data_IF_754102632764
#
_entry.id   IF_754102632764
#
_cell.length_a   1.000
_cell.length_b   1.000
_cell.length_c   1.000
_cell.angle_alpha   90.00
_cell.angle_beta   90.00
_cell.angle_gamma   90.00
#
_symmetry.space_group_name_H-M   'P 1'
#
loop_
_entity.id
_entity.type
_entity.pdbx_description
1 polymer ?
#
# COMPACT_ATOMS: atom_id res chain seq x y z
N UNK A 1 -15.18 10.98 5.07
CA UNK A 1 -15.54 9.56 6.24
C UNK A 1 -16.52 9.09 6.61
N UNK A 2 -17.48 8.53 6.62
CA UNK A 2 -18.31 8.28 7.68
C UNK A 2 -17.66 7.08 8.36
N UNK A 3 -16.84 6.48 9.75
CA UNK A 3 -16.69 5.54 10.33
C UNK A 3 -18.03 4.68 10.41
N UNK A 4 -17.93 3.81 10.06
CA UNK A 4 -19.30 2.82 10.42
C UNK A 4 -18.67 2.44 11.80
N UNK A 5 -19.34 3.29 13.18
CA UNK A 5 -18.68 2.88 14.35
C UNK A 5 -20.04 1.86 14.49
N UNK A 6 -19.53 0.79 14.28
CA UNK A 6 -20.51 -0.30 15.01
C UNK A 6 -19.73 -1.84 15.02
N UNK A 7 -19.73 -2.20 16.15
CA UNK A 7 -19.24 -3.54 15.82
C UNK A 7 -20.50 -4.86 15.12
N UNK A 8 -19.67 -5.12 14.21
CA UNK A 8 -20.56 -5.78 13.18
C UNK A 8 -20.25 -7.32 13.58
N UNK A 9 -20.22 -8.06 14.65
CA UNK A 9 -20.05 -9.60 14.81
C UNK A 9 -21.06 -10.17 14.22
N UNK A 10 -20.88 -11.27 13.48
CA UNK A 10 -21.36 -11.86 12.85
C UNK A 10 -21.29 -13.46 13.34
N UNK A 11 -22.23 -14.23 13.57
CA UNK A 11 -21.77 -15.67 13.17
C UNK A 11 -21.57 -16.85 12.37
N UNK A 12 -21.00 -17.79 12.53
CA UNK A 12 -20.60 -18.40 11.21
C UNK A 12 -21.87 -18.86 10.60
N UNK A 13 -21.59 -18.05 9.34
CA UNK A 13 -23.02 -19.06 8.71
C UNK A 13 -23.85 -17.47 8.39
N UNK A 14 -23.67 -16.55 9.42
CA UNK A 14 -24.79 -15.62 9.20
C UNK A 14 -24.19 -14.53 7.95
N UNK A 15 -25.07 -13.68 7.70
CA UNK A 15 -25.16 -12.79 6.55
C UNK A 15 -25.16 -11.10 7.32
N UNK A 16 -24.37 -10.28 7.09
CA UNK A 16 -24.92 -9.05 7.78
C UNK A 16 -25.96 -8.34 7.24
N UNK A 17 -26.90 -7.72 7.79
CA UNK A 17 -27.82 -6.89 7.02
C UNK A 17 -27.08 -5.93 6.35
N UNK A 18 -27.56 -5.04 5.02
CA UNK A 18 -27.49 -4.92 4.23
C UNK A 18 -27.10 -3.27 4.47
N UNK A 19 -25.70 -3.11 3.92
CA UNK A 19 -24.93 -1.71 4.18
C UNK A 19 -25.24 -0.39 3.01
N UNK A 20 -26.25 0.11 3.53
CA UNK A 20 -26.92 1.17 2.74
C UNK A 20 -25.52 2.51 2.68
N UNK A 21 -25.43 2.62 1.88
CA UNK A 21 -24.84 4.17 1.47
C UNK A 21 -25.38 5.23 0.79
N UNK A 22 -25.86 6.32 1.69
CA UNK A 22 -26.20 7.67 1.22
C UNK A 22 -25.87 8.73 0.97
N UNK A 23 -26.11 9.28 -0.08
CA UNK A 23 -25.57 10.09 -1.01
C UNK A 23 -26.24 11.13 -0.78
N UNK A 24 -26.12 12.93 -0.79
CA UNK A 24 -26.54 13.84 -1.24
C UNK A 24 -26.49 14.67 -2.09
N UNK A 25 -26.76 15.78 -2.92
CA UNK A 25 -25.99 16.58 -3.44
C UNK A 25 -26.70 18.03 -2.09
N UNK A 26 -24.93 18.92 -1.55
CA UNK A 26 -25.65 19.92 -1.20
C UNK A 26 -26.58 20.79 -2.19
N UNK A 27 -27.63 21.39 -1.03
CA UNK A 27 -28.39 22.30 -1.30
C UNK A 27 -28.33 23.69 -2.01
N UNK A 28 -26.87 24.26 -1.71
CA UNK A 28 -26.33 24.59 -2.05
C UNK A 28 -25.31 24.72 -3.42
N UNK A 29 -25.71 23.17 -4.14
CA UNK A 29 -25.67 22.87 -5.58
C UNK A 29 -25.86 23.41 -6.60
N UNK A 30 -25.59 24.46 -7.02
CA UNK A 30 -26.25 24.84 -8.68
C UNK A 30 -26.58 23.97 -9.36
N UNK A 31 -26.94 24.61 -10.71
CA UNK A 31 -27.25 23.68 -12.01
C UNK A 31 -26.07 23.16 -12.66
N UNK A 32 -24.62 23.87 -12.45
CA UNK A 32 -23.96 23.21 -12.97
C UNK A 32 -23.60 21.69 -12.94
N UNK A 33 -24.39 21.26 -12.04
CA UNK A 33 -24.19 19.67 -11.50
C UNK A 33 -25.06 18.37 -12.30
N UNK A 34 -26.00 19.13 -12.83
CA UNK A 34 -27.32 18.62 -13.77
C UNK A 34 -26.61 17.51 -14.86
N UNK A 35 -26.95 16.58 -14.71
CA UNK A 35 -26.80 15.31 -15.70
C UNK A 35 -25.14 14.83 -15.80
N UNK A 36 -24.43 15.05 -14.46
CA UNK A 36 -23.49 14.43 -13.68
C UNK A 36 -23.38 12.77 -13.02
N UNK A 37 -22.34 12.23 -13.48
CA UNK A 37 -22.14 11.03 -13.00
C UNK A 37 -20.88 11.50 -11.46
N UNK A 38 -21.22 10.40 -10.71
CA UNK A 38 -20.42 10.39 -9.84
C UNK A 38 -19.85 8.91 -9.95
N UNK A 39 -19.26 8.95 -10.84
CA UNK A 39 -18.02 7.54 -10.77
C UNK A 39 -16.68 7.51 -9.82
N UNK A 40 -16.09 6.00 -10.20
CA UNK A 40 -14.89 5.70 -9.19
C UNK A 40 -15.48 5.44 -7.46
N UNK A 41 -17.05 5.39 -7.03
CA UNK A 41 -16.89 5.19 -5.66
C UNK A 41 -16.65 3.61 -5.54
N UNK A 42 -15.51 3.68 -4.83
CA UNK A 42 -15.13 2.32 -4.23
C UNK A 42 -15.45 2.36 -2.67
N UNK A 43 -16.15 0.59 -2.26
CA UNK A 43 -16.40 0.83 -1.03
C UNK A 43 -15.07 -0.59 -0.41
N UNK A 44 -14.07 -0.51 0.56
CA UNK A 44 -13.86 -1.43 0.96
C UNK A 44 -13.64 -2.30 2.08
N UNK A 45 -14.50 -3.18 2.43
CA UNK A 45 -14.73 -4.22 3.65
C UNK A 45 -13.71 -4.66 4.04
N UNK A 46 -13.46 -4.07 5.28
CA UNK A 46 -12.29 -5.50 6.40
C UNK A 46 -12.85 -6.30 6.89
N UNK A 47 -12.96 -7.67 6.83
CA UNK A 47 -13.66 -8.52 7.75
C UNK A 47 -12.38 -9.04 8.51
N UNK A 48 -12.44 -9.23 9.78
CA UNK A 48 -11.49 -9.68 10.63
C UNK A 48 -12.32 -11.36 11.45
N UNK A 49 -11.45 -12.32 11.39
CA UNK A 49 -12.29 -13.97 12.04
C UNK A 49 -12.65 -13.56 13.64
N UNK A 50 -13.54 -12.92 14.03
CA UNK A 50 -13.70 -13.19 15.31
C UNK A 50 -14.07 -14.80 16.32
N UNK A 51 -13.07 -15.57 15.90
CA UNK A 51 -13.14 -16.54 16.82
C UNK A 51 -12.03 -16.55 17.54
N UNK A 52 -11.73 -17.30 18.71
CA UNK A 52 -10.65 -17.57 19.56
C UNK A 52 -9.71 -18.40 18.82
N UNK A 53 -8.92 -17.52 18.54
CA UNK A 53 -7.53 -18.23 17.81
C UNK A 53 -6.47 -18.42 18.84
N UNK A 54 -5.81 -19.36 18.30
CA UNK A 54 -4.15 -18.92 19.39
C UNK A 54 -3.25 -18.29 19.04
N UNK A 55 -3.45 -16.81 18.99
CA UNK A 55 -2.59 -16.02 18.11
C UNK A 55 -1.53 -15.61 19.10
N UNK A 56 -0.80 -14.88 18.83
CA UNK A 56 0.06 -13.72 20.18
C UNK A 56 -0.73 -12.91 20.37
N UNK A 57 -2.33 -12.70 20.39
CA UNK A 57 -2.47 -11.09 21.06
C UNK A 57 -3.82 -11.76 21.97
N UNK A 58 -3.71 -12.80 22.91
CA UNK A 58 -4.18 -13.03 23.84
C UNK A 58 -5.67 -13.96 23.78
N UNK A 59 -6.09 -13.97 22.16
CA UNK A 59 -7.23 -14.75 21.60
C UNK A 59 -8.20 -13.49 21.82
N UNK A 60 -7.37 -12.12 21.59
CA UNK A 60 -8.62 -10.97 21.47
C UNK A 60 -8.76 -10.38 19.75
N UNK A 61 -9.43 -9.70 19.71
CA UNK A 61 -10.16 -9.30 18.28
C UNK A 61 -8.23 -8.40 18.28
N UNK A 62 -7.85 -8.22 17.34
CA UNK A 62 -7.01 -7.24 16.91
C UNK A 62 -7.33 -6.04 16.29
N UNK A 63 -8.07 -5.33 17.35
CA UNK A 63 -8.71 -3.77 17.24
C UNK A 63 -7.70 -2.87 16.58
N UNK A 64 -6.25 -2.77 16.87
CA UNK A 64 -5.30 -1.98 16.64
C UNK A 64 -4.59 -2.50 15.56
N UNK A 65 -5.39 -3.42 14.35
CA UNK A 65 -4.02 -4.11 13.66
C UNK A 65 -4.03 -3.36 12.12
N UNK A 66 -3.13 -3.32 11.95
CA UNK A 66 -2.73 -1.65 10.89
C UNK A 66 -2.98 -2.62 9.37
N UNK A 67 -3.99 -2.43 8.66
CA UNK A 67 -4.27 -2.68 7.38
C UNK A 67 -3.71 -2.13 6.33
N UNK A 68 -2.97 -2.65 5.31
CA UNK A 68 -2.16 -1.80 4.12
C UNK A 68 -3.52 -1.39 3.18
N UNK A 69 -3.05 0.10 3.41
CA UNK A 69 -3.80 1.13 2.63
C UNK A 69 -3.68 0.87 1.12
N UNK A 70 -5.21 0.40 0.51
CA UNK A 70 -5.12 0.32 -1.23
C UNK A 70 -4.99 1.74 -1.85
N UNK A 71 -4.16 1.32 -2.44
CA UNK A 71 -3.37 2.52 -3.48
C UNK A 71 -3.65 2.68 -4.71
N UNK A 72 -4.13 3.53 -6.04
CA UNK A 72 -4.34 3.28 -7.43
C UNK A 72 -3.33 4.30 -8.18
N UNK A 73 -2.95 4.98 -7.93
CA UNK A 73 -2.10 6.38 -8.35
C UNK A 73 -0.87 6.18 -7.75
N UNK A 74 -0.02 7.13 -8.36
CA UNK A 74 1.73 7.24 -7.68
C UNK A 74 1.18 8.27 -6.56
N UNK A 75 0.53 9.06 -6.91
CA UNK A 75 0.13 10.50 -5.58
C UNK A 75 -0.55 9.57 -4.33
N UNK A 76 -1.21 8.79 -4.39
CA UNK A 76 -1.87 8.08 -3.46
C UNK A 76 -0.61 7.07 -2.49
N UNK A 77 0.11 6.38 -3.66
CA UNK A 77 1.34 5.70 -2.96
C UNK A 77 2.42 6.66 -2.32
N UNK A 78 2.88 7.86 -2.63
CA UNK A 78 4.09 8.98 -1.77
C UNK A 78 3.18 9.01 -1.12
N UNK A 79 2.18 9.57 -0.69
CA UNK A 79 1.38 10.06 0.45
C UNK A 79 1.35 8.54 1.69
N UNK A 80 0.88 7.66 1.29
CA UNK A 80 1.04 6.76 1.92
C UNK A 80 2.15 6.14 2.56
N UNK A 81 3.09 6.22 1.84
CA UNK A 81 4.49 5.84 2.16
C UNK A 81 5.31 6.86 3.28
N UNK A 82 4.83 8.12 2.54
CA UNK A 82 5.70 9.18 3.51
C UNK A 82 4.62 9.21 4.90
N UNK A 83 3.49 8.88 4.84
CA UNK A 83 3.22 8.84 6.32
C UNK A 83 3.60 7.34 7.01
N UNK A 84 4.33 6.50 6.57
CA UNK A 84 4.84 5.17 7.20
C UNK A 84 3.75 4.17 6.96
N UNK A 85 2.85 4.43 6.33
CA UNK A 85 1.73 3.11 6.10
C UNK A 85 2.05 1.86 5.74
N UNK A 86 1.73 1.03 5.73
CA UNK A 86 1.59 -0.52 4.82
C UNK A 86 0.85 -0.12 3.48
N UNK A 87 1.19 -0.53 2.42
CA UNK A 87 0.35 -0.27 1.08
C UNK A 87 0.15 -1.67 0.50
N UNK A 88 -0.83 -1.57 -0.08
CA UNK A 88 -1.42 -2.53 -1.37
C UNK A 88 -1.66 -2.56 -2.52
N UNK A 89 -1.51 -2.65 -3.97
CA UNK A 89 -1.58 -2.01 -5.23
C UNK A 89 -2.53 -2.81 -5.76
N UNK A 90 -3.42 -1.57 -6.01
CA UNK A 90 -5.10 -2.09 -6.55
C UNK A 90 -4.92 -1.77 -7.90
N UNK A 91 -4.32 -1.19 -8.64
CA UNK A 91 -3.77 -0.92 -10.35
C UNK A 91 -1.97 -1.08 -10.41
N UNK A 92 -1.86 -1.10 -11.80
CA UNK A 92 -0.47 -0.96 -12.54
C UNK A 92 -0.37 0.68 -12.29
N UNK A 93 0.80 0.84 -11.57
CA UNK A 93 1.38 2.48 -11.28
C UNK A 93 2.44 2.58 -11.98
N UNK A 94 2.62 3.91 -12.59
CA UNK A 94 3.64 4.59 -13.08
C UNK A 94 4.38 5.36 -12.23
N UNK A 95 5.83 5.32 -11.68
CA UNK A 95 6.26 6.66 -10.91
C UNK A 95 7.02 7.11 -11.45
N UNK A 96 7.07 8.43 -11.20
CA UNK A 96 8.29 9.76 -11.82
C UNK A 96 9.14 9.82 -10.94
N UNK A 97 9.62 9.45 -9.95
CA UNK A 97 10.34 9.98 -9.11
C UNK A 97 10.58 8.85 -7.79
N UNK A 98 11.90 8.76 -7.66
CA UNK A 98 11.34 7.38 -6.63
C UNK A 98 10.86 7.71 -4.95
N UNK A 99 10.35 6.63 -4.54
CA UNK A 99 10.07 6.62 -3.52
C UNK A 99 10.80 6.91 -1.72
N UNK A 100 10.44 8.15 -1.47
CA UNK A 100 11.55 7.98 0.16
C UNK A 100 11.29 7.55 1.17
N UNK A 101 11.91 6.41 1.63
CA UNK A 101 11.66 6.05 2.65
C UNK A 101 12.75 5.99 4.07
N UNK A 102 12.62 6.77 4.65
CA UNK A 102 13.57 7.56 5.80
C UNK A 102 13.50 7.51 6.87
N UNK A 103 13.87 8.28 7.50
CA UNK A 103 13.63 8.72 9.49
C UNK A 103 13.10 7.67 10.19
N UNK A 104 13.72 6.52 10.15
CA UNK A 104 13.50 4.98 10.90
C UNK A 104 12.30 4.45 10.24
N UNK A 105 11.39 4.84 9.26
CA UNK A 105 10.10 4.22 9.05
C UNK A 105 10.17 2.64 8.49
N UNK A 106 9.34 1.86 8.68
CA UNK A 106 9.03 0.25 8.19
C UNK A 106 7.85 0.57 7.47
N UNK A 107 8.26 0.44 6.04
CA UNK A 107 6.48 0.49 5.00
C UNK A 107 6.91 -1.22 4.15
N UNK A 108 5.61 -1.84 3.81
CA UNK A 108 5.42 -3.06 3.46
C UNK A 108 4.47 -2.47 2.12
N UNK A 109 5.50 -2.79 0.92
CA UNK A 109 4.82 -2.78 0.27
C UNK A 109 4.13 -4.05 -1.13
N UNK A 110 2.97 -4.12 -0.90
CA UNK A 110 2.30 -5.67 -1.25
C UNK A 110 2.14 -4.90 -2.76
N UNK A 111 2.75 -5.65 -3.99
CA UNK A 111 2.36 -5.31 -5.30
C UNK A 111 1.37 -5.69 -5.93
N UNK A 112 0.94 -6.96 -4.80
CA UNK A 112 -0.60 -7.38 -5.03
C UNK A 112 -1.04 -7.91 -6.57
N UNK A 113 0.36 -8.09 -7.90
CA UNK A 113 0.90 -8.88 -8.78
C UNK A 113 0.31 -7.80 -9.80
N UNK A 114 0.63 -6.09 -9.41
CA UNK A 114 0.50 -5.36 -10.13
C UNK A 114 1.91 -5.08 -10.97
N UNK A 115 1.44 -4.05 -11.96
CA UNK A 115 3.38 -3.67 -12.90
C UNK A 115 3.29 -2.41 -11.98
N UNK A 116 4.25 -2.11 -11.74
CA UNK A 116 5.07 -0.68 -11.20
C UNK A 116 6.21 -0.11 -12.52
N UNK A 117 6.22 0.76 -13.57
CA UNK A 117 6.70 1.38 -13.95
C UNK A 117 7.53 2.49 -13.67
N UNK A 118 9.28 2.57 -13.25
CA UNK A 118 9.56 3.05 -12.46
C UNK A 118 10.48 4.09 -13.30
N UNK A 119 10.04 5.34 -13.84
CA UNK A 119 10.95 6.12 -14.79
C UNK A 119 12.45 6.70 -14.22
N UNK A 120 12.43 6.61 -12.62
CA UNK A 120 13.55 7.26 -12.48
C UNK A 120 14.18 6.53 -11.03
N UNK A 121 14.24 4.86 -11.25
CA UNK A 121 13.66 4.15 -9.57
C UNK A 121 12.60 3.96 -9.23
N UNK A 122 12.47 3.06 -8.32
CA UNK A 122 11.37 2.85 -7.66
C UNK A 122 11.57 3.32 -6.31
N UNK A 123 12.39 3.23 -5.10
CA UNK A 123 12.33 3.56 -4.45
C UNK A 123 13.72 3.82 -3.67
N UNK A 124 14.14 4.51 -2.37
CA UNK A 124 15.67 5.08 -1.96
C UNK A 124 15.17 4.96 -0.43
N UNK A 125 15.63 4.12 0.21
CA UNK A 125 15.54 3.42 1.71
C UNK A 125 17.00 3.65 2.35
N UNK A 126 16.86 4.72 3.39
CA UNK A 126 17.79 4.96 4.27
C UNK A 126 17.64 5.59 5.72
N UNK A 127 18.64 5.72 6.25
CA UNK A 127 18.39 6.06 7.85
C UNK A 127 17.79 5.05 8.75
N UNK A 128 18.21 3.71 8.74
CA UNK A 128 17.60 2.59 9.33
C UNK A 128 16.19 2.46 9.18
N UNK A 129 15.54 2.59 8.03
CA UNK A 129 14.09 3.20 7.44
C UNK A 129 14.40 1.09 6.95
N UNK A 130 13.29 0.67 6.94
CA UNK A 130 13.00 -1.15 6.16
C UNK A 130 11.87 -0.49 5.17
N UNK A 131 12.39 -1.26 3.92
CA UNK A 131 11.43 -1.52 2.93
C UNK A 131 10.96 -3.17 2.76
N UNK A 132 9.52 -3.43 2.95
CA UNK A 132 9.30 -4.98 2.32
C UNK A 132 8.51 -4.99 1.22
N UNK A 133 9.08 -5.39 -0.15
CA UNK A 133 8.20 -5.64 -1.22
C UNK A 133 7.76 -6.83 -1.43
N UNK A 134 6.71 -7.28 -1.93
CA UNK A 134 5.78 -8.42 -1.86
C UNK A 134 5.63 -8.83 -3.41
N UNK A 135 5.17 -9.40 -3.82
CA UNK A 135 4.76 -10.14 -4.99
C UNK A 135 5.14 -8.90 -6.62
N UNK A 136 4.12 -9.06 -7.59
CA UNK A 136 3.97 -8.05 -8.52
C UNK A 136 5.54 -8.00 -9.18
N UNK A 137 5.56 -7.13 -10.12
CA UNK A 137 6.29 -6.50 -10.75
C UNK A 137 6.93 -5.26 -10.89
N UNK A 138 8.32 -4.57 -11.26
CA UNK A 138 8.81 -3.57 -10.73
C UNK A 138 9.59 -3.81 -12.28
N UNK A 139 9.42 -2.47 -12.84
CA UNK A 139 10.37 -2.18 -13.88
C UNK A 139 10.99 -0.93 -14.11
N UNK A 140 12.20 -0.65 -14.34
CA UNK A 140 13.01 0.15 -14.00
C UNK A 140 13.81 0.74 -15.23
N UNK A 141 13.43 1.84 -15.87
CA UNK A 141 14.43 2.23 -17.22
C UNK A 141 15.92 3.36 -16.45
N UNK A 142 15.89 3.59 -14.62
CA UNK A 142 16.86 4.45 -14.58
C UNK A 142 17.89 3.01 -13.90
N UNK A 143 19.00 3.72 -13.05
CA UNK A 143 20.53 3.34 -12.57
C UNK A 143 19.94 1.84 -11.92
N UNK A 144 19.28 2.05 -10.81
CA UNK A 144 18.14 1.06 -9.91
C UNK A 144 16.59 0.90 -9.54
N UNK A 145 16.07 -0.07 -9.64
CA UNK A 145 15.14 -0.38 -9.14
C UNK A 145 15.09 0.56 -7.65
N UNK A 146 15.83 0.18 -6.52
CA UNK A 146 15.43 0.50 -5.32
C UNK A 146 17.63 0.73 -4.71
N UNK A 147 17.55 1.66 -4.34
CA UNK A 147 18.68 1.97 -3.63
C UNK A 147 18.70 2.29 -2.01
N UNK A 148 19.75 1.11 -1.64
CA UNK A 148 19.68 0.98 0.03
C UNK A 148 21.36 1.76 0.74
N UNK A 149 20.85 2.87 1.52
CA UNK A 149 22.33 3.27 2.06
C UNK A 149 22.15 3.94 3.70
N UNK A 150 23.09 4.10 4.24
CA UNK A 150 23.11 4.37 5.65
C UNK A 150 22.10 3.86 6.39
N UNK A 151 22.40 2.65 6.51
CA UNK A 151 21.98 1.17 7.05
C UNK A 151 20.39 1.12 7.09
N UNK A 152 20.00 1.62 5.72
CA UNK A 152 18.83 1.25 5.70
C UNK A 152 18.68 -0.27 5.50
N UNK A 153 17.15 -1.07 5.40
CA UNK A 153 17.05 -2.55 5.15
C UNK A 153 16.14 -2.37 4.01
N UNK A 154 16.74 -3.37 2.58
CA UNK A 154 14.87 -4.17 2.05
C UNK A 154 15.03 -5.20 1.67
N UNK A 155 13.77 -5.89 2.36
CA UNK A 155 13.49 -7.34 2.38
C UNK A 155 12.23 -7.24 0.67
N UNK A 156 12.98 -8.33 -0.47
CA UNK A 156 12.08 -8.47 -1.27
C UNK A 156 11.51 -10.20 -1.21
N UNK A 157 10.29 -10.38 -1.00
CA UNK A 157 9.41 -11.54 -0.51
C UNK A 157 9.28 -11.91 -2.33
N UNK A 158 9.29 -12.32 -3.31
CA UNK A 158 9.02 -12.66 -4.34
C UNK A 158 8.52 -11.28 -5.45
N UNK A 159 8.11 -11.87 -6.66
CA UNK A 159 8.23 -10.75 -7.54
C UNK A 159 9.45 -11.06 -8.73
N UNK A 160 9.06 -9.96 -9.48
CA UNK A 160 9.72 -9.79 -10.53
C UNK A 160 10.49 -8.24 -10.80
N UNK A 161 11.84 -8.03 -10.59
CA UNK A 161 12.20 -6.44 -10.56
C UNK A 161 12.92 -6.34 -11.88
N UNK A 162 12.91 -5.89 -12.85
CA UNK A 162 13.32 -5.59 -13.87
C UNK A 162 14.06 -4.32 -14.23
N UNK A 163 15.76 -3.57 -14.36
CA UNK A 163 16.45 -2.84 -14.72
C UNK A 163 16.97 -3.31 -16.07
N UNK A 164 16.57 -2.10 -16.90
CA UNK A 164 16.47 -1.63 -17.93
C UNK A 164 18.33 -1.84 -18.49
N UNK A 165 18.61 -2.11 -19.21
CA UNK A 165 20.12 -1.85 -19.38
C UNK A 165 21.16 -3.01 -18.99
N UNK A 166 22.42 -1.86 -18.73
CA UNK A 166 23.38 -2.25 -17.33
C UNK A 166 23.70 -1.81 -16.30
N UNK A 167 22.27 -1.51 -15.73
CA UNK A 167 21.49 -1.32 -14.56
C UNK A 167 21.71 -2.37 -13.27
N UNK A 168 21.81 -2.05 -12.38
CA UNK A 168 21.22 -2.94 -10.92
C UNK A 168 20.24 -3.06 -10.25
N UNK A 169 19.29 -4.10 -10.30
CA UNK A 169 17.86 -3.71 -9.76
C UNK A 169 18.11 -3.42 -8.31
N UNK A 170 18.98 -3.60 -7.50
CA UNK A 170 19.14 -3.59 -6.02
C UNK A 170 20.29 -3.35 -5.63
N UNK A 171 20.85 -1.91 -5.25
CA UNK A 171 22.07 -1.52 -4.85
C UNK A 171 22.01 -0.85 -3.74
N UNK A 172 23.45 -1.26 -3.14
CA UNK A 172 23.27 -1.34 -1.47
C UNK A 172 24.52 -0.57 -1.34
N UNK A 173 25.00 0.68 -0.29
CA UNK A 173 25.75 0.97 -0.08
C UNK A 173 25.56 1.31 1.88
N UNK A 174 26.80 2.16 2.21
CA UNK A 174 26.56 2.89 3.48
C UNK A 174 25.90 2.12 4.61
N UNK A 175 26.62 0.68 4.61
CA UNK A 175 25.52 -0.05 5.84
C UNK A 175 24.11 -0.49 5.30
N UNK A 176 23.73 -0.20 4.23
CA UNK A 176 22.92 -0.44 3.57
C UNK A 176 22.60 -2.07 3.59
N UNK A 177 21.16 -3.24 3.50
CA UNK A 177 21.21 -4.31 3.79
C UNK A 177 19.67 -4.85 2.92
N UNK A 178 19.99 -5.45 1.51
CA UNK A 178 19.47 -6.18 0.75
C UNK A 178 18.83 -7.70 1.31
N UNK A 179 17.82 -8.62 1.06
CA UNK A 179 17.54 -9.71 1.71
C UNK A 179 16.62 -9.49 0.80
N UNK A 180 16.71 -11.22 -0.17
CA UNK A 180 15.89 -11.67 -1.11
C UNK A 180 15.25 -12.80 -0.46
N UNK A 181 13.77 -13.14 -0.64
CA UNK A 181 13.42 -14.29 -0.09
C UNK A 181 13.18 -15.57 -1.52
#
# INVERSE_FOLDING_TARGET
DTALDTDHSLAAGEASEPLTIKGHMKETAGNEYQDKKIEGIGVTVYATQDTVESDSNDNQYDKDAEYATPVSSESELKDAVGEGKNVVLEKDITTTAPLAISSGNEVSIDLNGKTVTANKGFATVTNSSKLTLTGGTVTSNSKSIVNVSNAGEVVVDGGTYTATGSQIAFYAESRGKITVN
#
